data_IF_012552391972
#
_entry.id   IF_012552391972
#
_cell.length_a   1.000
_cell.length_b   1.000
_cell.length_c   1.000
_cell.angle_alpha   90.00
_cell.angle_beta   90.00
_cell.angle_gamma   90.00
#
_symmetry.space_group_name_H-M   'P 1'
#
loop_
_entity.id
_entity.type
_entity.pdbx_description
1 polymer ?
#
# COMPACT_ATOMS: atom_id res chain seq x y z
N UNK A 1 0.32 3.35 -29.14
CA UNK A 1 -0.03 3.77 -27.53
C UNK A 1 1.40 4.49 -27.07
N UNK A 2 0.71 5.39 -26.27
CA UNK A 2 1.36 6.29 -25.27
C UNK A 2 1.57 5.43 -23.59
N UNK A 3 3.21 5.52 -22.98
CA UNK A 3 3.34 5.23 -22.34
C UNK A 3 3.08 6.47 -21.25
N UNK A 4 2.58 5.94 -20.15
CA UNK A 4 2.65 6.77 -19.09
C UNK A 4 4.20 7.29 -18.48
N UNK A 5 4.28 8.86 -18.13
CA UNK A 5 5.62 9.55 -17.70
C UNK A 5 5.86 9.06 -15.97
N UNK A 6 4.56 9.55 -15.28
CA UNK A 6 4.57 9.51 -13.89
C UNK A 6 3.22 8.00 -13.48
N UNK A 7 3.19 7.76 -11.78
CA UNK A 7 1.93 7.78 -11.32
C UNK A 7 0.74 8.17 -11.77
N UNK A 8 0.52 9.29 -11.56
CA UNK A 8 -0.69 9.81 -12.04
C UNK A 8 -1.69 9.75 -13.40
N UNK A 9 -0.24 9.05 -14.56
CA UNK A 9 -0.66 8.94 -15.55
C UNK A 9 -1.71 7.35 -16.08
N UNK A 10 -1.64 6.93 -14.80
CA UNK A 10 -2.03 5.08 -15.23
C UNK A 10 -3.27 4.82 -14.17
N UNK A 11 -3.93 3.69 -14.39
CA UNK A 11 -5.03 3.81 -13.50
C UNK A 11 -4.21 2.83 -12.06
N UNK A 12 -4.89 3.39 -11.16
CA UNK A 12 -4.39 2.81 -9.95
C UNK A 12 -4.24 1.17 -9.60
N UNK A 13 -5.28 0.66 -10.32
CA UNK A 13 -5.30 -0.60 -10.27
C UNK A 13 -4.53 -1.46 -10.85
N UNK A 14 -3.89 -0.93 -12.16
CA UNK A 14 -2.95 -1.46 -13.12
C UNK A 14 -1.78 -0.81 -12.68
N UNK A 15 -1.71 0.18 -11.58
CA UNK A 15 -0.48 0.56 -11.12
C UNK A 15 -0.08 -0.50 -9.91
N UNK A 16 -1.03 -0.46 -9.27
CA UNK A 16 -0.83 -0.98 -8.07
C UNK A 16 -0.12 -2.99 -8.49
N UNK A 17 -1.29 -3.12 -8.95
CA UNK A 17 -0.50 -4.76 -9.91
C UNK A 17 1.11 -4.81 -10.45
N UNK A 18 1.26 -4.04 -10.92
CA UNK A 18 2.56 -4.15 -11.40
C UNK A 18 3.83 -3.66 -10.50
N UNK A 19 3.37 -2.96 -9.60
CA UNK A 19 4.30 -2.26 -8.75
C UNK A 19 4.58 -3.68 -7.78
N UNK A 20 3.40 -4.04 -7.11
CA UNK A 20 3.60 -5.26 -6.36
C UNK A 20 4.03 -6.39 -6.91
N UNK A 21 4.17 -6.44 -8.08
CA UNK A 21 4.91 -7.69 -8.77
C UNK A 21 6.33 -7.34 -8.78
N UNK A 22 6.62 -5.83 -8.56
CA UNK A 22 8.26 -5.37 -8.92
C UNK A 22 8.66 -5.55 -7.10
N UNK A 23 7.74 -5.19 -6.11
CA UNK A 23 8.27 -5.56 -5.26
C UNK A 23 8.50 -7.26 -4.30
N UNK A 24 8.02 -7.87 -4.83
CA UNK A 24 7.82 -9.32 -4.86
C UNK A 24 9.12 -9.71 -5.45
N UNK A 25 9.72 -9.40 -6.74
CA UNK A 25 10.56 -9.89 -7.64
C UNK A 25 11.74 -8.95 -7.22
N UNK A 26 11.81 -7.87 -6.27
CA UNK A 26 13.31 -7.11 -5.85
C UNK A 26 13.48 -8.46 -4.51
N UNK A 27 12.97 -8.83 -4.19
CA UNK A 27 13.62 -9.82 -2.91
C UNK A 27 13.62 -8.75 -1.56
N UNK A 28 13.55 -7.49 -1.71
CA UNK A 28 14.16 -6.30 -0.46
C UNK A 28 13.02 -6.31 0.44
N UNK A 29 11.81 -6.71 0.26
CA UNK A 29 11.15 -6.67 1.57
C UNK A 29 10.41 -8.09 1.88
N UNK A 30 10.92 -7.74 3.41
CA UNK A 30 10.66 -9.27 4.21
C UNK A 30 9.32 -9.56 4.64
N UNK A 31 8.29 -10.44 4.55
CA UNK A 31 6.97 -10.85 4.57
C UNK A 31 7.44 -11.28 6.37
N UNK A 32 6.46 -10.59 7.43
CA UNK A 32 6.57 -11.26 8.29
C UNK A 32 5.42 -12.21 8.71
N UNK A 33 6.28 -13.15 9.42
CA UNK A 33 5.55 -14.49 9.93
C UNK A 33 4.14 -15.20 9.88
N UNK A 34 3.55 -13.69 10.10
CA UNK A 34 1.66 -13.27 10.14
C UNK A 34 1.01 -13.47 9.28
N UNK A 35 2.00 -13.08 8.07
CA UNK A 35 0.86 -13.18 7.02
C UNK A 35 0.22 -14.08 6.62
N UNK A 36 0.29 -15.80 6.81
CA UNK A 36 -0.07 -16.17 5.84
C UNK A 36 -1.40 -16.74 7.22
N UNK A 37 -2.08 -16.06 8.47
CA UNK A 37 -2.82 -16.15 9.34
C UNK A 37 -3.72 -15.20 9.77
N UNK A 38 -3.52 -13.77 9.62
CA UNK A 38 -3.70 -12.66 10.16
C UNK A 38 -5.06 -12.19 9.32
N UNK A 39 -6.38 -11.15 9.54
CA UNK A 39 -6.93 -10.28 8.73
C UNK A 39 -6.21 -9.24 8.94
N UNK A 40 -6.59 -8.24 8.34
CA UNK A 40 -6.01 -6.80 7.69
C UNK A 40 -6.78 -5.75 8.29
N UNK A 41 -7.45 -6.36 8.99
CA UNK A 41 -8.76 -5.79 10.22
C UNK A 41 -9.56 -6.48 10.68
N UNK A 42 -10.00 -6.02 12.19
CA UNK A 42 -10.98 -6.51 12.70
C UNK A 42 -12.48 -6.84 12.12
N UNK A 43 -13.14 -6.06 11.60
CA UNK A 43 -14.12 -5.73 10.51
C UNK A 43 -14.71 -7.12 9.61
N UNK A 44 -13.05 -7.57 9.14
CA UNK A 44 -12.96 -9.02 8.16
C UNK A 44 -13.20 -10.38 8.67
N UNK A 45 -14.04 -11.02 8.46
CA UNK A 45 -14.38 -12.04 9.11
C UNK A 45 -13.28 -13.00 8.27
N UNK A 46 -12.46 -13.25 7.50
CA UNK A 46 -11.43 -13.96 6.62
C UNK A 46 -9.90 -13.35 6.40
N UNK A 47 -9.26 -14.15 6.79
CA UNK A 47 -7.43 -13.54 6.30
C UNK A 47 -7.41 -13.10 4.95
N UNK A 48 -6.86 -12.64 3.95
CA UNK A 48 -7.28 -12.37 2.71
C UNK A 48 -7.01 -13.77 2.00
N UNK A 49 -7.54 -13.26 0.43
CA UNK A 49 -7.58 -14.44 0.11
C UNK A 49 -6.29 -14.92 -0.90
N UNK A 50 -5.96 -13.63 -1.55
CA UNK A 50 -5.02 -13.55 -2.05
C UNK A 50 -3.75 -13.67 -1.64
N UNK A 51 -2.62 -15.19 -1.80
CA UNK A 51 -1.18 -15.00 -0.93
C UNK A 51 -0.81 -13.62 -0.89
N UNK A 52 -0.38 -12.95 -2.06
CA UNK A 52 0.39 -12.05 -2.11
C UNK A 52 -0.27 -10.73 -1.25
N UNK A 53 -1.33 -10.65 -0.79
CA UNK A 53 -1.75 -9.58 -0.24
C UNK A 53 -0.85 -8.75 0.90
N UNK A 54 0.09 -9.03 0.55
CA UNK A 54 1.08 -7.81 1.87
C UNK A 54 1.91 -6.57 0.52
N UNK A 55 2.30 -7.52 -0.51
CA UNK A 55 3.21 -7.03 -1.56
C UNK A 55 1.81 -6.03 -2.10
N UNK A 56 0.52 -6.12 -2.32
CA UNK A 56 -0.33 -5.49 -2.74
C UNK A 56 -0.87 -4.20 -2.32
N UNK A 57 -1.02 -4.57 -0.75
CA UNK A 57 -1.03 -3.21 0.07
C UNK A 57 0.33 -2.64 0.46
N UNK A 58 1.27 -2.95 0.16
CA UNK A 58 2.30 -2.04 0.28
C UNK A 58 2.61 -1.10 -1.30
N UNK A 59 1.93 -1.74 -1.93
CA UNK A 59 1.94 -1.00 -3.74
C UNK A 59 0.83 -0.04 -3.84
N UNK A 60 -0.01 -0.11 -2.99
CA UNK A 60 -0.93 0.76 -2.63
C UNK A 60 -0.28 1.62 -1.67
N UNK A 61 -0.13 1.54 -0.50
CA UNK A 61 0.17 2.71 0.46
C UNK A 61 1.31 3.26 -0.10
N UNK A 62 2.36 2.80 -0.72
CA UNK A 62 3.40 3.69 -1.76
C UNK A 62 2.88 4.41 -2.58
N UNK A 63 1.78 3.99 -3.44
CA UNK A 63 1.54 4.90 -4.19
C UNK A 63 0.51 6.57 -3.49
N UNK A 64 0.41 6.07 -2.67
CA UNK A 64 -0.78 6.92 -1.62
C UNK A 64 0.21 8.21 -1.51
N UNK A 65 1.60 7.51 -0.69
CA UNK A 65 2.16 8.55 -0.32
C UNK A 65 2.87 9.34 -1.19
N UNK A 66 2.80 8.64 -2.82
CA UNK A 66 3.66 9.48 -3.88
C UNK A 66 2.71 10.34 -3.96
N UNK A 67 1.50 10.05 -4.06
CA UNK A 67 0.58 11.38 -4.24
C UNK A 67 0.13 12.40 -3.63
N UNK A 68 0.28 12.00 -2.13
CA UNK A 68 0.22 12.89 -1.02
C UNK A 68 1.25 12.75 0.14
N UNK A 69 1.82 13.33 0.61
CA UNK A 69 3.05 13.59 1.81
C UNK A 69 2.06 13.49 2.79
N UNK A 70 2.26 12.89 3.91
CA UNK A 70 1.87 13.46 5.65
C UNK A 70 1.22 12.18 5.99
N UNK A 71 0.73 11.17 5.36
CA UNK A 71 0.45 10.00 5.73
C UNK A 71 1.00 8.82 6.97
N UNK A 72 0.90 8.62 8.24
CA UNK A 72 0.93 7.80 8.98
C UNK A 72 0.07 6.77 9.21
N UNK A 73 0.64 6.18 9.84
CA UNK A 73 -0.39 4.71 10.36
C UNK A 73 -1.88 4.94 10.86
N UNK A 74 -2.19 5.81 11.39
CA UNK A 74 -3.57 6.11 11.96
C UNK A 74 -4.35 6.63 10.58
N UNK A 75 -3.67 7.57 9.96
CA UNK A 75 -4.54 7.70 8.01
C UNK A 75 -4.65 6.55 7.35
N UNK A 76 -4.17 5.13 7.16
CA UNK A 76 -3.93 4.18 6.68
C UNK A 76 -5.00 3.51 7.22
N UNK A 77 -5.07 3.34 8.40
CA UNK A 77 -5.95 2.48 9.56
C UNK A 77 -7.45 3.26 8.60
N UNK A 78 -7.38 4.34 8.49
CA UNK A 78 -9.14 5.24 8.02
C UNK A 78 -8.97 4.83 6.97
N UNK A 79 -7.83 4.28 5.82
CA UNK A 79 -8.04 4.42 4.47
C UNK A 79 -8.33 3.26 3.85
N UNK A 80 -8.14 1.81 5.02
CA UNK A 80 -8.41 0.65 4.43
C UNK A 80 -9.51 -0.01 5.78
N UNK A 81 -10.10 0.49 6.29
CA UNK A 81 -11.02 1.25 7.45
C UNK A 81 -12.29 0.63 6.47
N UNK A 82 -13.60 0.03 6.96
CA UNK A 82 -14.23 -0.18 6.32
C UNK A 82 -15.76 -0.66 7.41
N UNK A 83 -16.68 -1.08 7.08
CA UNK A 83 -18.04 -1.42 8.10
C UNK A 83 -18.02 -2.96 9.00
N UNK A 84 -17.86 -3.19 10.02
CA UNK A 84 -17.85 -3.85 10.88
C UNK A 84 -19.10 -4.81 11.46
N UNK A 85 -19.23 -6.05 10.88
CA UNK A 85 -20.65 -6.33 11.20
C UNK A 85 -21.12 -6.62 12.54
N UNK A 86 -21.70 -6.43 13.33
CA UNK A 86 -21.93 -6.58 14.67
C UNK A 86 -23.32 -7.70 14.91
N UNK A 87 -23.23 -8.71 14.06
CA UNK A 87 -24.25 -9.57 13.98
C UNK A 87 -25.78 -8.83 13.94
N UNK A 88 -26.98 -8.94 14.96
CA UNK A 88 -28.58 -8.37 14.88
C UNK A 88 -28.21 -6.85 14.96
N UNK A 89 -27.09 -6.00 15.53
CA UNK A 89 -26.70 -4.77 15.58
C UNK A 89 -26.35 -4.17 14.24
N UNK A 90 -26.76 -2.72 14.25
CA UNK A 90 -26.09 -1.79 12.85
C UNK A 90 -24.70 -1.95 12.65
N UNK A 91 -24.05 -2.35 11.23
CA UNK A 91 -22.41 -1.97 11.47
C UNK A 91 -22.69 -1.00 11.47
N UNK A 92 -21.16 -0.84 12.01
CA UNK A 92 -20.31 0.69 12.55
C UNK A 92 -18.65 0.57 11.48
N UNK A 93 -18.29 1.81 11.25
CA UNK A 93 -16.85 1.85 10.49
C UNK A 93 -15.92 1.04 11.74
N UNK A 94 -14.90 0.68 10.96
CA UNK A 94 -13.95 0.12 12.19
C UNK A 94 -12.52 0.38 11.05
N UNK A 95 -11.93 0.53 11.60
CA UNK A 95 -10.07 0.63 11.40
C UNK A 95 -10.07 -0.65 10.58
N UNK A 96 -8.82 0.03 9.93
CA UNK A 96 -7.78 -1.27 9.71
C UNK A 96 -6.46 -1.48 10.65
N UNK A 97 -6.49 -2.60 10.48
CA UNK A 97 -5.14 -2.87 11.28
C UNK A 97 -3.71 -1.85 11.30
N UNK A 98 -3.46 -1.92 12.36
CA UNK A 98 -1.80 -0.60 12.81
C UNK A 98 -1.01 -1.68 12.41
N UNK A 99 -0.63 -2.73 12.51
CA UNK A 99 0.43 -3.24 13.23
C UNK A 99 0.66 -4.03 11.50
N UNK A 100 -0.15 -3.96 10.49
CA UNK A 100 0.13 -4.37 8.92
C UNK A 100 0.37 -3.16 8.74
N UNK A 101 0.00 -2.10 8.75
CA UNK A 101 0.30 -0.29 8.34
C UNK A 101 1.89 -0.03 8.78
N UNK A 102 2.19 -0.28 10.08
CA UNK A 102 3.01 -0.34 10.63
C UNK A 102 4.26 -0.52 10.26
N UNK A 103 4.44 -1.98 9.98
CA UNK A 103 5.32 -2.84 9.43
C UNK A 103 5.42 -2.57 7.94
N UNK A 104 4.61 -2.40 7.13
CA UNK A 104 4.70 -1.57 5.53
C UNK A 104 5.42 -0.46 5.92
N UNK A 105 5.25 -0.06 6.15
CA UNK A 105 5.86 1.65 6.55
C UNK A 105 6.89 1.60 6.69
N UNK A 106 7.77 0.05 7.67
CA UNK A 106 8.95 0.27 8.22
C UNK A 106 9.81 -0.50 6.93
N UNK A 107 9.11 -1.28 6.40
CA UNK A 107 9.65 -2.15 5.09
C UNK A 107 10.04 -1.04 4.18
N UNK A 108 9.08 -0.29 3.85
CA UNK A 108 9.53 0.83 2.71
C UNK A 108 10.13 1.74 3.03
N UNK A 109 10.10 2.41 4.56
CA UNK A 109 11.10 3.07 4.78
C UNK A 109 12.84 2.84 4.58
N UNK A 110 12.95 1.40 5.12
CA UNK A 110 14.11 0.55 5.09
C UNK A 110 14.81 0.35 3.58
N UNK A 111 13.94 0.19 2.77
CA UNK A 111 13.80 -0.01 1.60
C UNK A 111 14.39 1.95 0.74
N UNK A 112 14.59 2.38 1.30
CA UNK A 112 14.62 3.94 0.77
C UNK A 112 13.41 4.69 0.06
N UNK A 113 12.20 3.94 -0.33
CA UNK A 113 11.13 4.59 -0.71
C UNK A 113 10.18 5.66 -0.16
N UNK A 114 10.09 5.69 1.01
CA UNK A 114 9.82 6.34 2.20
C UNK A 114 10.66 7.01 2.88
N UNK A 115 10.49 8.17 3.43
CA UNK A 115 11.16 8.57 4.69
C UNK A 115 10.31 9.33 5.57
N UNK A 116 10.60 9.71 6.90
CA UNK A 116 9.86 10.15 7.93
C UNK A 116 9.15 11.88 7.85
N UNK A 117 8.67 12.44 7.44
CA UNK A 117 8.03 13.97 7.33
C UNK A 117 8.36 14.62 8.45
N UNK A 118 8.37 15.93 8.19
CA UNK A 118 9.29 16.72 9.19
C UNK A 118 7.91 16.85 10.15
N UNK A 119 6.89 17.20 9.60
CA UNK A 119 5.45 18.19 9.51
C UNK A 119 4.56 16.68 10.24
N UNK A 120 5.10 14.90 10.24
CA UNK A 120 3.96 14.30 10.86
C UNK A 120 4.52 12.89 9.57
N UNK A 121 4.02 11.62 9.69
CA UNK A 121 3.12 10.99 8.42
C UNK A 121 4.85 10.41 7.76
N UNK A 122 4.43 10.15 6.50
CA UNK A 122 5.77 9.70 5.84
C UNK A 122 5.60 10.68 4.31
N UNK A 123 7.03 10.72 3.81
CA UNK A 123 6.45 11.13 2.45
C UNK A 123 7.40 10.59 1.65
N UNK A 124 7.48 10.40 0.31
CA UNK A 124 8.02 9.94 -1.36
C UNK A 124 9.63 10.40 -0.95
N UNK A 125 10.80 9.32 -1.00
CA UNK A 125 11.89 10.13 -1.09
C UNK A 125 12.39 10.81 -2.80
N UNK A 126 13.22 10.94 -2.88
CA UNK A 126 13.71 10.98 -4.46
C UNK A 126 13.48 9.83 -5.03
N UNK A 127 14.45 8.94 -4.94
CA UNK A 127 14.82 7.57 -4.93
C UNK A 127 13.52 6.76 -5.32
N UNK A 128 12.47 6.53 -4.44
CA UNK A 128 11.60 6.17 -4.28
C UNK A 128 10.42 6.89 -5.32
N UNK A 129 10.39 7.93 -5.52
CA UNK A 129 9.95 8.98 -6.91
C UNK A 129 10.53 7.94 -7.69
N UNK A 130 11.39 8.05 -8.26
CA UNK A 130 12.17 7.28 -9.13
C UNK A 130 11.41 6.02 -9.71
N UNK A 131 11.87 5.17 -8.73
CA UNK A 131 11.28 3.80 -8.96
C UNK A 131 9.90 4.02 -8.67
N UNK A 132 9.24 4.31 -8.33
CA UNK A 132 7.65 4.14 -8.82
C UNK A 132 7.38 4.80 -10.14
N UNK A 133 7.69 5.62 -11.16
CA UNK A 133 7.89 6.03 -11.78
C UNK A 133 8.18 5.64 -13.17
N UNK A 134 9.75 4.62 -12.55
CA UNK A 134 10.05 3.85 -13.69
C UNK A 134 8.90 2.61 -13.84
N UNK A 135 8.34 2.12 -12.93
CA UNK A 135 7.17 0.90 -12.88
C UNK A 135 5.97 1.86 -13.79
N UNK A 136 5.60 2.35 -13.35
CA UNK A 136 4.54 3.25 -14.13
C UNK A 136 5.13 3.80 -15.53
N UNK A 137 6.05 3.56 -15.82
CA UNK A 137 6.73 3.87 -17.63
C UNK A 137 6.57 3.12 -18.81
N UNK A 138 6.60 1.42 -17.69
CA UNK A 138 6.24 0.50 -17.97
C UNK A 138 4.84 0.06 -18.31
N UNK A 139 3.57 0.64 -17.82
CA UNK A 139 2.40 0.68 -18.00
C UNK A 139 1.65 1.00 -19.59
N UNK A 140 1.48 0.38 -20.45
CA UNK A 140 0.73 1.16 -21.46
C UNK A 140 -0.35 1.84 -21.26
N UNK A 141 -0.48 2.87 -21.65
CA UNK A 141 -1.86 3.93 -21.53
C UNK A 141 -2.44 3.65 -22.83
N UNK A 142 -3.93 3.27 -22.39
CA UNK A 142 -4.76 3.32 -23.77
C UNK A 142 -4.94 4.69 -24.10
N UNK A 143 -4.75 5.10 -25.64
CA UNK A 143 -4.99 6.50 -26.12
C UNK A 143 -6.42 6.98 -26.38
#
# INVERSE_FOLDING_TARGET
MATAKTVKDVSPHEFVKAYSAHLKRSGKMELPHWTDIVKTAQYKELAPYDPDWYYVRAASMARKIYLRGGLGVGAFRRIYGGSKRNGSRPPHFCKSSGAVARHILQQLQNMNIIEIDTKGGRRITSSGQRDLDQVAGRIVVAP
#
